data_IF_470830132680
#
_entry.id   IF_470830132680
#
_cell.length_a   1.000
_cell.length_b   1.000
_cell.length_c   1.000
_cell.angle_alpha   90.00
_cell.angle_beta   90.00
_cell.angle_gamma   90.00
#
_symmetry.space_group_name_H-M   'P 1'
#
loop_
_entity.id
_entity.type
_entity.pdbx_description
1 polymer ?
#
# COMPACT_ATOMS: atom_id res chain seq x y z
N UNK A 1 -28.07 9.98 -25.72
CA UNK A 1 -28.15 9.46 -24.69
C UNK A 1 -27.60 10.20 -23.11
N UNK A 2 -28.35 10.32 -22.27
CA UNK A 2 -27.69 11.33 -21.23
C UNK A 2 -27.61 10.87 -20.04
N UNK A 3 -26.64 9.97 -19.93
CA UNK A 3 -26.12 9.39 -18.64
C UNK A 3 -25.45 10.42 -17.76
N UNK A 4 -26.15 10.28 -16.30
CA UNK A 4 -25.14 10.85 -15.47
C UNK A 4 -24.54 9.83 -14.41
N UNK A 5 -23.50 9.96 -14.19
CA UNK A 5 -22.54 9.40 -13.10
C UNK A 5 -23.18 9.46 -11.56
N UNK A 6 -23.53 8.83 -10.99
CA UNK A 6 -23.85 9.63 -8.94
C UNK A 6 -22.80 8.50 -8.84
N UNK A 7 -22.17 9.38 -7.82
CA UNK A 7 -21.12 8.52 -6.97
C UNK A 7 -21.57 9.51 -5.23
N UNK A 8 -21.48 8.69 -4.29
CA UNK A 8 -22.02 8.28 -3.15
C UNK A 8 -20.53 8.51 -2.18
N UNK A 9 -19.68 10.03 -2.30
CA UNK A 9 -18.66 9.88 -1.93
C UNK A 9 -18.72 10.36 -0.40
N UNK A 10 -19.78 10.60 0.14
CA UNK A 10 -20.20 11.15 1.35
C UNK A 10 -19.93 10.27 2.79
N UNK A 11 -19.91 8.67 2.57
CA UNK A 11 -19.01 7.82 3.65
C UNK A 11 -17.31 7.28 3.52
N UNK A 12 -17.31 8.10 4.26
CA UNK A 12 -15.60 7.52 4.36
C UNK A 12 -15.10 6.23 4.62
N UNK A 13 -14.60 5.71 4.03
CA UNK A 13 -14.21 4.25 3.72
C UNK A 13 -13.76 3.89 5.03
N UNK A 14 -13.56 2.63 5.49
CA UNK A 14 -12.35 1.86 6.90
C UNK A 14 -11.70 0.41 5.94
N UNK A 15 -10.78 -0.02 6.67
CA UNK A 15 -9.75 -0.92 6.02
C UNK A 15 -9.52 -1.73 7.06
N UNK A 16 -9.49 -2.71 7.49
CA UNK A 16 -8.28 -3.23 8.35
C UNK A 16 -7.10 -3.87 7.69
N UNK A 17 -5.46 -3.95 8.11
CA UNK A 17 -4.44 -4.46 7.76
C UNK A 17 -3.80 -5.22 8.68
N UNK A 18 -3.32 -6.26 8.24
CA UNK A 18 -2.28 -6.83 8.62
C UNK A 18 -1.27 -7.35 8.35
N UNK A 19 -0.22 -7.15 9.27
CA UNK A 19 1.17 -6.90 8.33
C UNK A 19 2.38 -8.02 9.35
N UNK A 20 3.36 -8.53 9.31
CA UNK A 20 4.36 -9.10 9.82
C UNK A 20 5.11 -7.92 9.73
N UNK A 21 5.87 -7.57 11.00
CA UNK A 21 7.02 -7.08 10.43
C UNK A 21 8.15 -7.59 11.87
N UNK A 22 9.03 -8.55 11.16
CA UNK A 22 10.24 -8.73 11.59
C UNK A 22 9.40 -10.19 12.70
N UNK A 23 8.77 -11.05 11.96
CA UNK A 23 7.64 -12.34 12.37
C UNK A 23 6.92 -11.95 12.91
N UNK A 24 6.22 -10.52 13.76
CA UNK A 24 5.32 -10.12 14.65
C UNK A 24 4.03 -9.37 14.08
N UNK A 25 3.22 -10.38 14.05
CA UNK A 25 2.23 -9.98 13.62
C UNK A 25 1.61 -8.77 14.14
N UNK A 26 0.93 -7.65 13.25
CA UNK A 26 0.61 -6.62 13.82
C UNK A 26 -0.91 -6.39 12.87
N UNK A 27 -2.09 -5.49 13.73
CA UNK A 27 -3.11 -5.43 13.07
C UNK A 27 -3.57 -4.34 13.52
N UNK A 28 -3.91 -2.84 12.31
CA UNK A 28 -4.64 -1.77 12.63
C UNK A 28 -5.89 -1.90 12.00
N UNK A 29 -6.29 -0.40 12.18
CA UNK A 29 -7.40 -0.08 11.43
C UNK A 29 -7.51 1.71 11.13
N UNK A 30 -7.53 1.93 9.47
CA UNK A 30 -7.36 2.91 9.16
C UNK A 30 -8.64 3.14 8.34
N UNK A 31 -9.04 4.76 8.26
CA UNK A 31 -10.10 5.32 7.73
C UNK A 31 -9.82 6.65 6.43
N UNK A 32 -10.46 6.69 5.38
CA UNK A 32 -10.10 7.40 4.27
C UNK A 32 -11.09 7.62 3.37
N UNK A 33 -10.60 8.87 2.50
CA UNK A 33 -11.74 9.09 1.40
C UNK A 33 -12.24 8.01 0.55
N UNK A 34 -11.37 7.00 0.25
CA UNK A 34 -11.42 5.68 -0.08
C UNK A 34 -11.04 4.26 0.41
N UNK A 35 -11.18 3.51 -0.52
CA UNK A 35 -10.57 2.12 0.58
C UNK A 35 -9.01 1.63 0.43
N UNK A 36 -8.69 2.62 -0.51
CA UNK A 36 -7.00 2.66 -1.00
C UNK A 36 -6.74 2.99 0.53
N UNK A 37 -7.27 4.66 0.40
CA UNK A 37 -6.44 5.71 1.38
C UNK A 37 -6.64 5.27 3.05
N UNK A 38 -8.03 4.54 2.91
CA UNK A 38 -8.40 3.52 4.59
C UNK A 38 -7.12 2.62 5.00
N UNK A 39 -7.01 1.69 3.37
CA UNK A 39 -5.50 0.49 3.57
C UNK A 39 -4.32 1.26 4.20
N UNK A 40 -3.98 2.50 3.25
CA UNK A 40 -2.67 3.03 3.30
C UNK A 40 -2.72 3.39 5.35
N UNK A 41 -3.38 4.49 5.49
CA UNK A 41 -3.73 4.63 7.05
C UNK A 41 -3.67 3.77 7.74
N UNK A 42 -4.20 2.43 7.48
CA UNK A 42 -4.15 1.22 8.73
C UNK A 42 -2.96 1.02 8.56
N UNK A 43 -2.11 0.49 7.52
CA UNK A 43 -0.29 0.08 7.37
C UNK A 43 0.55 1.13 8.07
N UNK A 44 0.10 2.18 8.11
CA UNK A 44 1.08 3.40 8.13
C UNK A 44 0.85 3.74 9.43
N UNK A 45 -0.32 2.94 10.24
CA UNK A 45 -0.25 3.21 12.06
C UNK A 45 0.74 2.37 12.36
N UNK A 46 1.29 0.93 11.82
CA UNK A 46 1.98 0.29 12.42
C UNK A 46 3.53 0.23 12.14
N UNK A 47 3.90 1.39 11.34
CA UNK A 47 5.23 1.49 11.01
C UNK A 47 5.72 2.97 11.18
N UNK A 48 6.55 3.45 11.43
CA UNK A 48 7.31 4.85 11.42
C UNK A 48 7.61 5.11 10.17
N UNK A 49 6.85 5.84 9.56
CA UNK A 49 6.99 6.19 7.83
C UNK A 49 5.94 7.51 7.58
N UNK A 50 6.13 8.57 7.56
CA UNK A 50 6.05 9.65 7.24
C UNK A 50 5.93 9.96 6.02
N UNK A 51 5.49 11.38 5.44
CA UNK A 51 5.43 11.84 3.95
C UNK A 51 3.91 11.45 3.68
N UNK A 52 4.01 12.05 2.06
CA UNK A 52 2.66 12.04 1.14
C UNK A 52 2.81 10.96 -0.18
N UNK A 53 1.94 10.67 -0.60
CA UNK A 53 1.67 10.13 -1.85
C UNK A 53 1.91 11.11 -3.03
N UNK A 54 2.99 11.22 -3.59
CA UNK A 54 2.93 11.71 -5.26
C UNK A 54 2.67 11.55 -6.23
N UNK A 55 2.39 9.95 -6.54
CA UNK A 55 2.04 9.56 -7.64
C UNK A 55 1.23 8.49 -7.35
N UNK A 56 0.16 8.14 -8.14
CA UNK A 56 -0.35 6.70 -8.44
C UNK A 56 -0.82 6.32 -9.82
N UNK A 57 -0.62 5.09 -10.34
CA UNK A 57 -0.79 4.69 -11.57
C UNK A 57 -1.40 3.37 -10.81
N UNK A 58 -2.79 2.92 -11.46
CA UNK A 58 -3.11 1.28 -11.76
C UNK A 58 -3.17 1.22 -13.28
N UNK A 59 -2.86 -0.13 -13.64
CA UNK A 59 -2.75 -0.62 -15.23
C UNK A 59 -3.71 -2.01 -15.08
N UNK A 60 -3.95 -2.63 -15.60
CA UNK A 60 -4.25 -4.10 -15.77
C UNK A 60 -3.14 -4.77 -16.63
N UNK A 61 -3.16 -5.73 -15.60
CA UNK A 61 -2.18 -6.71 -17.00
C UNK A 61 -3.12 -7.48 -17.18
N UNK A 62 -3.50 -8.43 -18.36
CA UNK A 62 -4.85 -9.54 -19.01
C UNK A 62 -3.87 -10.00 -19.57
N UNK A 63 -4.21 -11.74 -19.65
CA UNK A 63 -3.57 -12.79 -20.27
C UNK A 63 -4.57 -13.90 -19.78
N UNK A 64 -4.63 -14.31 -21.00
CA UNK A 64 -6.03 -15.04 -22.00
C UNK A 64 -7.30 -15.20 -20.87
N UNK A 65 -7.21 -16.06 -19.77
CA UNK A 65 -8.38 -15.57 -19.22
C UNK A 65 -7.87 -15.46 -17.59
N UNK A 66 -7.13 -14.53 -17.43
CA UNK A 66 -6.41 -13.81 -15.99
C UNK A 66 -6.39 -12.50 -15.96
N UNK A 67 -7.11 -11.80 -15.37
CA UNK A 67 -6.29 -10.02 -14.69
C UNK A 67 -6.14 -9.90 -14.03
N UNK A 68 -5.01 -9.17 -14.09
CA UNK A 68 -4.56 -8.68 -12.74
C UNK A 68 -4.05 -6.93 -12.66
N UNK A 69 -4.43 -6.26 -10.81
CA UNK A 69 -4.41 -5.32 -11.22
C UNK A 69 -2.81 -4.60 -10.81
N UNK A 70 -1.79 -3.86 -11.41
CA UNK A 70 -0.58 -3.47 -11.04
C UNK A 70 -0.97 -2.31 -10.77
N UNK A 71 -0.18 -2.17 -9.13
CA UNK A 71 -0.29 -0.41 -9.10
C UNK A 71 1.14 -0.02 -8.80
N UNK A 72 1.47 0.87 -9.74
CA UNK A 72 2.97 1.78 -9.46
C UNK A 72 2.36 2.75 -8.56
N UNK A 73 3.56 2.88 -7.44
CA UNK A 73 3.09 4.57 -6.58
C UNK A 73 4.35 4.92 -6.44
N UNK A 74 4.34 6.89 -6.39
CA UNK A 74 5.59 7.14 -6.13
C UNK A 74 5.02 7.85 -4.54
N UNK A 75 6.09 7.71 -3.34
CA UNK A 75 6.16 8.26 -2.12
C UNK A 75 7.06 9.14 -2.11
N UNK A 76 6.64 10.35 -1.74
CA UNK A 76 7.53 11.66 -0.75
C UNK A 76 7.69 11.58 0.27
N UNK A 77 8.83 10.92 1.01
CA UNK A 77 8.99 10.85 2.59
C UNK A 77 9.12 12.19 3.12
N UNK A 78 9.10 12.56 4.31
CA UNK A 78 9.19 14.33 5.16
C UNK A 78 10.86 14.85 5.03
N UNK A 79 11.88 14.05 4.43
CA UNK A 79 12.92 14.50 3.87
C UNK A 79 12.86 15.16 2.58
N UNK A 80 11.88 14.98 1.76
CA UNK A 80 11.56 14.97 0.19
C UNK A 80 12.29 14.60 -0.45
N UNK A 81 12.45 12.79 0.14
CA UNK A 81 13.22 11.89 -0.91
C UNK A 81 11.81 11.09 -1.79
N UNK A 82 11.98 10.52 -2.61
CA UNK A 82 11.12 10.21 -3.58
C UNK A 82 11.30 8.39 -3.95
N UNK A 83 10.52 7.85 -3.61
CA UNK A 83 10.37 6.27 -3.02
C UNK A 83 8.99 5.52 -3.97
N UNK A 84 9.48 4.42 -4.66
CA UNK A 84 9.34 3.87 -5.76
C UNK A 84 8.79 2.62 -5.16
N UNK A 85 7.28 2.21 -5.55
CA UNK A 85 6.86 0.70 -5.28
C UNK A 85 5.81 0.09 -6.18
N UNK A 86 5.84 -0.82 -6.56
CA UNK A 86 5.50 -1.95 -6.95
C UNK A 86 4.52 -3.09 -6.72
N UNK A 87 2.84 -3.07 -6.94
CA UNK A 87 1.66 -4.36 -6.32
C UNK A 87 1.29 -4.91 -7.10
N UNK A 88 1.11 -6.32 -7.28
CA UNK A 88 0.45 -7.36 -8.33
C UNK A 88 -0.55 -7.90 -7.53
N UNK A 89 -1.70 -7.84 -7.85
CA UNK A 89 -3.12 -8.51 -7.59
C UNK A 89 -3.74 -8.66 -8.15
N UNK A 90 -4.90 -9.60 -8.26
CA UNK A 90 -6.27 -9.41 -8.55
C UNK A 90 -7.07 -8.81 -7.83
N UNK A 91 -7.07 -8.29 -6.84
CA UNK A 91 -7.95 -7.27 -5.91
C UNK A 91 -6.64 -5.50 -6.27
N UNK A 92 -7.26 -4.83 -6.91
CA UNK A 92 -6.46 -3.33 -6.79
C UNK A 92 -6.14 -3.01 -5.74
N UNK A 93 -7.21 -2.92 -4.46
CA UNK A 93 -7.09 -2.96 -2.99
C UNK A 93 -6.05 -3.40 -2.64
N UNK A 94 -5.77 -4.60 -2.84
CA UNK A 94 -4.77 -5.57 -2.03
C UNK A 94 -3.19 -5.07 -2.82
N UNK A 95 -3.33 -5.09 -4.52
CA UNK A 95 -2.04 -4.44 -5.22
C UNK A 95 -1.78 -3.39 -4.74
N UNK A 96 -2.46 -2.01 -4.04
CA UNK A 96 -1.87 -0.95 -3.77
C UNK A 96 -1.44 -1.29 -2.36
N UNK A 97 -1.55 -2.10 -1.49
CA UNK A 97 -1.30 -2.03 -0.17
C UNK A 97 0.19 -3.04 -0.43
N UNK A 98 0.19 -3.92 -1.18
CA UNK A 98 1.67 -4.48 -2.02
C UNK A 98 2.68 -3.48 -2.29
N UNK A 99 1.95 -2.31 -2.76
CA UNK A 99 2.98 -1.21 -3.26
C UNK A 99 3.41 -0.50 -2.85
N UNK A 100 2.66 -0.28 -1.22
CA UNK A 100 3.40 0.53 -0.06
C UNK A 100 3.87 -0.41 1.00
N UNK A 101 4.46 -1.67 1.12
CA UNK A 101 5.39 -2.46 1.27
C UNK A 101 6.30 -2.67 1.25
N UNK A 102 6.45 -2.14 -0.36
CA UNK A 102 7.65 -2.63 -1.18
C UNK A 102 8.60 -1.22 -0.67
N UNK A 103 7.73 -0.09 -1.39
CA UNK A 103 8.37 0.64 -0.13
C UNK A 103 9.03 0.66 0.81
N UNK A 104 7.94 0.58 1.76
CA UNK A 104 8.74 -0.11 3.35
C UNK A 104 9.77 -0.68 3.48
N UNK A 105 9.57 -1.88 3.11
CA UNK A 105 10.78 -2.59 2.78
C UNK A 105 12.19 -2.14 1.62
N UNK A 106 11.81 -0.78 0.90
CA UNK A 106 12.99 -0.28 0.64
C UNK A 106 13.38 0.45 1.44
N UNK A 107 13.04 1.50 2.46
CA UNK A 107 13.51 2.41 3.07
C UNK A 107 13.81 1.74 3.94
N UNK A 108 13.72 0.79 4.64
CA UNK A 108 14.46 -0.48 5.90
C UNK A 108 15.62 -0.90 5.48
N UNK A 109 15.23 -1.44 4.29
CA UNK A 109 17.02 -1.64 3.44
C UNK A 109 17.85 -0.99 3.36
N UNK A 110 17.32 0.70 3.38
CA UNK A 110 18.65 2.06 3.15
C UNK A 110 18.86 2.08 4.53
N UNK A 111 18.10 2.07 5.76
CA UNK A 111 18.11 2.40 6.61
C UNK A 111 19.00 0.96 7.42
N UNK A 112 18.98 0.05 6.99
CA UNK A 112 20.20 -1.08 7.35
C UNK A 112 21.33 -0.57 6.28
N UNK A 113 21.41 -0.61 5.51
CA UNK A 113 22.97 -0.36 4.39
C UNK A 113 23.64 0.70 5.32
N UNK A 114 23.65 1.55 6.30
CA UNK A 114 23.74 2.91 6.65
C UNK A 114 24.32 2.18 8.34
N UNK A 115 24.03 1.13 8.53
CA UNK A 115 24.57 -0.11 9.52
C UNK A 115 24.67 -1.49 9.57
N UNK A 116 25.88 -1.68 9.12
CA UNK A 116 26.91 -3.37 8.97
C UNK A 116 26.29 -4.02 9.38
N UNK A 117 25.75 -4.99 8.44
CA UNK A 117 25.12 -6.36 8.08
C UNK A 117 24.78 -7.24 9.36
N UNK A 118 23.41 -6.90 9.97
CA UNK A 118 22.84 -7.83 10.42
C UNK A 118 21.30 -8.45 10.26
N UNK A 119 20.50 -8.46 9.61
CA UNK A 119 18.95 -9.22 9.99
C UNK A 119 18.02 -8.81 8.91
N UNK A 120 17.73 -9.50 7.36
CA UNK A 120 16.60 -9.28 6.67
C UNK A 120 15.70 -8.85 7.50
N UNK A 121 14.97 -7.77 7.71
CA UNK A 121 13.61 -7.91 8.24
C UNK A 121 13.11 -7.63 6.72
N UNK A 122 11.82 -8.80 7.02
CA UNK A 122 11.01 -8.74 5.68
C UNK A 122 9.61 -8.14 6.26
N UNK A 123 8.68 -7.40 5.46
CA UNK A 123 7.13 -7.03 5.89
C UNK A 123 6.92 -8.15 5.01
N UNK A 124 6.05 -8.87 5.38
CA UNK A 124 5.22 -10.04 4.86
C UNK A 124 3.78 -9.40 5.18
N UNK A 125 2.97 -9.63 3.92
CA UNK A 125 1.65 -8.66 3.95
C UNK A 125 0.90 -9.51 3.92
N UNK A 126 -0.64 -9.64 4.88
CA UNK A 126 -1.90 -10.60 4.92
C UNK A 126 -3.01 -9.55 4.58
N UNK A 127 -3.38 -9.25 4.01
CA UNK A 127 -4.50 -8.36 3.34
C UNK A 127 -5.73 -8.91 3.64
N UNK A 128 -6.50 -8.96 4.10
CA UNK A 128 -7.70 -9.24 4.35
C UNK A 128 -8.81 -8.37 4.59
N UNK A 129 -9.57 -7.98 2.93
CA UNK A 129 -10.57 -6.74 3.28
C UNK A 129 -11.79 -7.40 3.46
N UNK A 130 -12.37 -6.90 4.19
CA UNK A 130 -13.48 -7.07 4.74
C UNK A 130 -14.38 -6.69 3.40
N UNK A 131 -14.91 -7.66 2.71
CA UNK A 131 -16.26 -6.83 1.16
C UNK A 131 -17.71 -6.89 2.63
#
# INVERSE_FOLDING_TARGET
>A
LAAKVLSDSRKGSRSKAAISIDGVGKEAEGRGVGPIDALFEAILKMVDFGGRLNEFKAKALIDEEKAAGVVDIVWEDDSGKLWHGQGISADIIAASGMALIDILNEVDKENVSDREVNRQSFVETIIKTNK
#
